data_IF_610992710099
#
_entry.id   IF_610992710099
#
_cell.length_a   1.000
_cell.length_b   1.000
_cell.length_c   1.000
_cell.angle_alpha   90.00
_cell.angle_beta   90.00
_cell.angle_gamma   90.00
#
_symmetry.space_group_name_H-M   'P 1'
#
loop_
_entity.id
_entity.type
_entity.pdbx_description
1 polymer ?
#
# COMPACT_ATOMS: atom_id res chain seq x y z
N UNK A 1 -14.71 0.53 -7.68
CA UNK A 1 -13.78 -1.10 -7.09
C UNK A 1 -13.09 -0.91 -5.96
N UNK A 2 -13.04 -1.80 -5.29
CA UNK A 2 -12.12 -2.77 -3.71
C UNK A 2 -10.74 -2.44 -4.85
N UNK A 3 -9.88 -0.92 -3.90
CA UNK A 3 -8.49 -1.10 -4.36
C UNK A 3 -7.60 -2.09 -3.94
N UNK A 4 -8.15 -2.64 -2.63
CA UNK A 4 -7.51 -4.04 -2.34
C UNK A 4 -7.47 -5.05 -3.26
N UNK A 5 -8.43 -5.55 -3.88
CA UNK A 5 -8.65 -6.09 -4.94
C UNK A 5 -8.01 -5.60 -6.34
N UNK A 6 -7.83 -4.59 -6.95
CA UNK A 6 -7.01 -4.20 -7.85
C UNK A 6 -5.65 -4.70 -7.52
N UNK A 7 -4.92 -4.30 -6.15
CA UNK A 7 -3.90 -4.34 -5.81
C UNK A 7 -3.45 -5.86 -5.51
N UNK A 8 -3.97 -6.65 -5.25
CA UNK A 8 -4.01 -8.38 -5.78
C UNK A 8 -4.03 -8.21 -6.76
N UNK A 9 -4.65 -8.03 -7.57
CA UNK A 9 -4.49 -8.25 -9.24
C UNK A 9 -3.14 -8.11 -9.96
N UNK A 10 -2.94 -7.00 -9.56
CA UNK A 10 -1.40 -6.40 -9.72
C UNK A 10 -0.65 -7.05 -9.80
N UNK A 11 -0.28 -7.54 -7.89
CA UNK A 11 0.79 -8.29 -7.80
C UNK A 11 0.77 -10.06 -8.28
N UNK A 12 -0.67 -10.61 -8.84
CA UNK A 12 -0.62 -11.32 -9.36
C UNK A 12 0.02 -11.32 -10.92
N UNK A 13 -0.82 -10.19 -11.42
CA UNK A 13 0.28 -10.40 -13.06
C UNK A 13 1.51 -10.09 -12.61
N UNK A 14 1.99 -9.42 -11.93
CA UNK A 14 3.86 -8.88 -11.96
C UNK A 14 4.29 -10.48 -11.07
N UNK A 15 3.85 -11.06 -10.58
CA UNK A 15 4.21 -12.68 -10.44
C UNK A 15 4.50 -13.26 -11.84
N UNK A 16 2.86 -13.41 -12.62
CA UNK A 16 2.94 -14.08 -14.07
C UNK A 16 4.20 -13.59 -14.64
N UNK A 17 4.50 -12.78 -15.28
CA UNK A 17 5.23 -11.69 -16.00
C UNK A 17 6.77 -12.21 -15.30
N UNK A 18 7.05 -12.19 -13.76
CA UNK A 18 8.57 -12.97 -13.37
C UNK A 18 8.22 -14.07 -13.66
N UNK A 19 7.31 -14.93 -13.94
CA UNK A 19 7.46 -16.74 -13.78
C UNK A 19 7.96 -16.80 -15.79
N UNK A 20 7.03 -16.18 -16.19
CA UNK A 20 7.18 -15.75 -17.65
C UNK A 20 8.92 -15.39 -18.37
N UNK A 21 9.53 -14.81 -17.67
CA UNK A 21 10.78 -14.15 -17.79
C UNK A 21 12.27 -14.95 -16.69
N UNK A 22 11.38 -15.71 -16.37
CA UNK A 22 12.21 -17.09 -15.56
C UNK A 22 13.16 -16.33 -14.38
N UNK A 23 12.37 -15.21 -13.79
CA UNK A 23 13.07 -14.33 -12.80
C UNK A 23 12.55 -15.03 -11.52
N UNK A 24 13.23 -16.02 -10.87
CA UNK A 24 12.75 -16.44 -10.03
C UNK A 24 12.30 -15.71 -8.64
N UNK A 25 13.58 -15.53 -7.91
CA UNK A 25 14.05 -14.12 -7.56
C UNK A 25 12.96 -13.22 -6.65
N UNK A 26 12.10 -12.44 -8.25
CA UNK A 26 11.46 -11.36 -8.29
C UNK A 26 10.18 -11.94 -8.00
N UNK A 27 9.89 -13.29 -8.44
CA UNK A 27 8.66 -13.96 -8.15
C UNK A 27 8.52 -14.37 -6.65
N UNK A 28 9.56 -14.86 -6.52
CA UNK A 28 9.25 -14.92 -4.50
C UNK A 28 9.11 -13.65 -3.56
N UNK A 29 9.84 -12.53 -4.30
CA UNK A 29 9.38 -10.95 -3.48
C UNK A 29 8.31 -10.73 -3.83
N UNK A 30 7.51 -11.08 -5.14
CA UNK A 30 6.03 -10.73 -5.45
C UNK A 30 5.20 -11.45 -4.85
N UNK A 31 5.51 -12.71 -4.36
CA UNK A 31 4.52 -13.40 -3.91
C UNK A 31 4.48 -13.22 -1.93
N UNK A 32 5.54 -12.84 -1.37
CA UNK A 32 5.95 -11.93 -0.10
C UNK A 32 5.33 -10.68 -0.08
N UNK A 33 5.32 -9.69 -1.36
CA UNK A 33 4.73 -8.84 -1.06
C UNK A 33 2.82 -8.55 -1.00
N UNK A 34 2.74 -9.87 -1.71
CA UNK A 34 1.12 -10.54 -1.24
C UNK A 34 0.59 -11.09 -0.24
N UNK A 35 1.74 -11.52 0.40
CA UNK A 35 1.08 -12.24 1.81
C UNK A 35 1.03 -11.37 2.25
N UNK A 36 2.01 -9.72 2.68
CA UNK A 36 2.06 -8.80 3.38
C UNK A 36 0.60 -7.84 3.02
N UNK A 37 0.36 -7.75 1.62
CA UNK A 37 -0.84 -7.28 1.24
C UNK A 37 -2.05 -7.58 1.77
N UNK A 38 -2.16 -8.80 2.30
CA UNK A 38 -3.35 -9.70 2.71
C UNK A 38 -3.39 -9.49 3.95
N UNK A 39 -2.05 -9.97 4.50
CA UNK A 39 -1.79 -9.52 6.25
C UNK A 39 -2.57 -7.93 6.60
N UNK A 40 -2.50 -7.08 5.97
CA UNK A 40 -2.41 -5.31 6.23
C UNK A 40 -3.63 -5.04 5.62
N UNK A 41 -4.99 -6.19 5.27
CA UNK A 41 -6.04 -6.16 4.57
C UNK A 41 -6.77 -4.97 5.27
N UNK A 42 -6.93 -5.13 6.67
CA UNK A 42 -7.55 -4.41 7.65
C UNK A 42 -6.89 -2.94 7.87
N UNK A 43 -5.98 -2.50 7.99
CA UNK A 43 -5.13 -1.21 7.83
C UNK A 43 -5.11 -0.44 6.28
N UNK A 44 -4.79 -1.43 5.61
CA UNK A 44 -4.74 -0.60 4.11
C UNK A 44 -6.14 -0.04 3.95
N UNK A 45 -8.08 -1.64 4.02
CA UNK A 45 -8.47 -0.61 4.26
C UNK A 45 -9.35 0.76 4.76
N UNK A 46 -8.41 0.72 6.29
CA UNK A 46 -8.83 1.97 7.33
C UNK A 46 -8.22 3.48 6.92
N UNK A 47 -7.05 2.82 6.20
CA UNK A 47 -6.61 4.64 5.29
C UNK A 47 -7.61 5.27 4.62
N UNK A 48 -8.68 4.64 4.45
CA UNK A 48 -9.53 5.54 2.76
C UNK A 48 -11.10 5.89 3.88
N UNK A 49 -10.91 6.00 4.97
CA UNK A 49 -11.88 6.55 6.21
C UNK A 49 -11.69 7.97 7.05
N UNK A 50 -10.85 9.01 6.68
CA UNK A 50 -9.93 10.30 7.32
C UNK A 50 -8.90 10.77 7.06
N UNK A 51 -8.17 10.24 6.74
CA UNK A 51 -6.21 10.41 6.57
C UNK A 51 -6.03 11.58 5.63
N UNK A 52 -7.11 12.75 5.20
CA UNK A 52 -6.79 14.01 4.37
C UNK A 52 -7.32 15.44 5.14
N UNK A 53 -7.18 15.61 6.67
CA UNK A 53 -7.88 16.77 7.15
C UNK A 53 -6.69 16.89 8.11
N UNK A 54 -5.92 16.73 8.78
CA UNK A 54 -4.49 16.85 9.47
C UNK A 54 -3.48 17.25 8.65
N UNK A 55 -3.56 18.53 7.82
CA UNK A 55 -2.30 18.71 7.67
C UNK A 55 -1.72 20.03 8.53
N UNK A 56 -1.03 19.78 9.58
CA UNK A 56 -0.25 20.82 10.84
C UNK A 56 -0.37 22.37 10.46
N UNK A 57 -1.72 22.69 10.70
CA UNK A 57 -1.33 24.32 10.62
C UNK A 57 -0.44 24.28 11.60
N UNK A 58 0.78 24.98 10.63
CA UNK A 58 1.82 26.34 11.60
C UNK A 58 1.31 27.48 12.50
N UNK A 59 1.10 26.84 14.16
CA UNK A 59 1.12 27.43 15.00
C UNK A 59 1.88 28.88 14.86
N UNK A 60 1.66 30.20 14.92
CA UNK A 60 2.45 30.99 15.08
C UNK A 60 2.62 31.58 16.35
N UNK A 61 3.75 31.44 17.04
CA UNK A 61 4.06 31.58 18.84
C UNK A 61 3.87 32.55 19.03
N UNK A 62 2.49 32.80 19.77
CA UNK A 62 2.00 34.26 20.52
C UNK A 62 3.12 34.75 21.08
N UNK A 63 3.74 35.75 20.88
CA UNK A 63 4.55 36.47 21.23
C UNK A 63 3.72 37.43 22.73
N UNK A 64 4.34 37.35 23.48
CA UNK A 64 3.18 38.30 25.04
C UNK A 64 4.00 39.54 24.91
N UNK A 65 3.18 40.38 25.09
CA UNK A 65 3.61 41.29 25.88
C UNK A 65 2.25 41.52 26.90
#
# INVERSE_FOLDING_TARGET
MDDFAQMIKLLESAKQLADMNELPMLAYLVEMAKAEARGHRFTLRERRRGQDKNAPKHQPLQAAE
#
